data_IF_237665136077
#
_entry.id   IF_237665136077
#
_cell.length_a   1.000
_cell.length_b   1.000
_cell.length_c   1.000
_cell.angle_alpha   90.00
_cell.angle_beta   90.00
_cell.angle_gamma   90.00
#
_symmetry.space_group_name_H-M   'P 1'
#
loop_
_entity.id
_entity.type
_entity.pdbx_description
1 polymer ?
#
# COMPACT_ATOMS: atom_id res chain seq x y z
N UNK A 1 21.63 7.07 -7.27
CA UNK A 1 20.54 6.37 -6.92
C UNK A 1 19.73 6.99 -5.90
N UNK A 2 18.38 7.02 -5.67
CA UNK A 2 17.47 7.39 -5.39
C UNK A 2 17.23 7.03 -3.90
N UNK A 3 16.82 7.73 -2.53
CA UNK A 3 16.87 6.95 -1.75
C UNK A 3 15.21 6.82 -1.42
N UNK A 4 14.21 6.87 -1.93
CA UNK A 4 13.13 6.28 -2.48
C UNK A 4 12.06 6.35 -3.60
N UNK A 5 11.99 5.35 -4.42
CA UNK A 5 10.91 5.01 -5.50
C UNK A 5 9.69 4.75 -4.98
N UNK A 6 9.24 5.70 -5.49
CA UNK A 6 7.42 5.96 -5.63
C UNK A 6 6.58 5.13 -6.54
N UNK A 7 6.57 4.06 -6.62
CA UNK A 7 5.95 2.88 -7.20
C UNK A 7 4.22 3.53 -7.62
N UNK A 8 3.51 4.06 -8.92
CA UNK A 8 2.36 4.32 -8.82
C UNK A 8 1.95 3.48 -10.10
N UNK A 9 0.87 2.72 -10.04
CA UNK A 9 0.70 1.82 -10.87
C UNK A 9 -0.93 2.38 -11.24
N UNK A 10 -1.10 2.68 -12.63
CA UNK A 10 -2.27 3.26 -13.00
C UNK A 10 -2.92 2.60 -14.04
N UNK A 11 -4.49 2.43 -14.35
CA UNK A 11 -5.09 1.81 -15.70
C UNK A 11 -6.13 2.68 -15.86
N UNK A 12 -6.33 3.85 -16.97
CA UNK A 12 -7.51 4.57 -17.16
C UNK A 12 -7.89 5.78 -16.44
N UNK A 13 -6.78 6.03 -15.68
CA UNK A 13 -7.38 7.23 -14.61
C UNK A 13 -6.16 8.55 -14.75
N UNK A 14 -6.08 8.48 -15.62
CA UNK A 14 -5.52 10.09 -16.17
C UNK A 14 -5.69 11.17 -15.32
N UNK A 15 -6.30 11.19 -14.70
CA UNK A 15 -6.66 12.51 -13.85
C UNK A 15 -6.47 12.39 -12.33
N UNK A 16 -6.51 10.82 -11.99
CA UNK A 16 -5.61 10.68 -10.81
C UNK A 16 -3.57 10.26 -10.43
N UNK A 17 -4.17 10.12 -11.92
CA UNK A 17 -2.33 9.89 -11.79
C UNK A 17 -1.60 11.40 -12.11
N UNK A 18 -2.29 12.58 -12.65
CA UNK A 18 -1.92 13.63 -12.35
C UNK A 18 -2.10 13.86 -10.82
N UNK A 19 -2.60 13.98 -9.97
CA UNK A 19 -3.35 14.33 -8.41
C UNK A 19 -1.96 13.49 -7.82
N UNK A 20 -1.73 12.18 -8.24
CA UNK A 20 -0.63 11.43 -7.29
C UNK A 20 0.82 12.10 -7.72
N UNK A 21 1.34 12.10 -8.96
CA UNK A 21 2.37 13.31 -9.36
C UNK A 21 2.08 14.36 -8.66
N UNK A 22 1.20 15.07 -8.55
CA UNK A 22 1.31 16.91 -7.84
C UNK A 22 1.87 16.55 -6.52
N UNK A 23 1.34 15.46 -6.21
CA UNK A 23 1.52 15.20 -4.19
C UNK A 23 2.90 14.90 -4.36
N UNK A 24 3.49 14.15 -5.22
CA UNK A 24 4.90 14.04 -4.90
C UNK A 24 5.63 14.95 -5.41
N UNK A 25 5.55 15.59 -6.45
CA UNK A 25 6.56 17.06 -6.37
C UNK A 25 6.34 17.68 -5.56
N UNK A 26 5.38 18.05 -4.75
CA UNK A 26 4.66 19.23 -3.31
C UNK A 26 5.71 18.58 -2.68
N UNK A 27 6.64 17.16 -2.52
CA UNK A 27 7.28 17.19 -1.28
C UNK A 27 8.26 17.93 -0.91
N UNK A 28 8.46 18.30 0.00
CA UNK A 28 9.77 19.02 0.82
C UNK A 28 10.88 17.96 0.53
N UNK A 29 11.12 16.57 0.59
CA UNK A 29 12.03 15.65 0.47
C UNK A 29 12.44 15.26 -0.84
N UNK A 30 13.40 15.64 -1.83
CA UNK A 30 13.47 16.03 -3.08
C UNK A 30 14.30 14.46 -3.05
N UNK A 31 15.23 13.73 -2.66
CA UNK A 31 15.31 12.16 -3.63
C UNK A 31 14.96 11.28 -3.61
N UNK A 32 14.04 11.34 -4.41
CA UNK A 32 12.86 9.96 -4.89
C UNK A 32 12.97 9.93 -6.67
N UNK A 33 12.76 9.28 -6.91
CA UNK A 33 11.97 8.19 -8.29
C UNK A 33 10.42 8.10 -7.74
N UNK A 34 9.84 8.63 -9.32
CA UNK A 34 9.00 7.70 -9.66
C UNK A 34 8.57 6.66 -10.71
N UNK A 35 8.12 5.65 -10.03
CA UNK A 35 7.80 4.13 -11.30
C UNK A 35 6.45 4.46 -11.68
N UNK A 36 6.46 4.69 -12.96
CA UNK A 36 4.55 4.93 -12.84
C UNK A 36 4.76 2.91 -14.23
N UNK A 37 3.98 2.33 -13.56
CA UNK A 37 3.76 1.27 -14.11
C UNK A 37 2.01 1.41 -14.50
N UNK A 38 1.98 1.28 -16.23
CA UNK A 38 1.00 1.36 -16.61
C UNK A 38 0.06 -0.05 -17.39
N UNK A 39 -1.45 0.06 -17.49
CA UNK A 39 -1.69 -1.47 -18.02
C UNK A 39 -1.56 -1.26 -19.67
N UNK A 40 -1.28 -2.48 -19.92
CA UNK A 40 -1.48 -2.26 -21.89
C UNK A 40 -2.95 -1.73 -22.24
N UNK A 41 -2.59 -0.43 -22.74
CA UNK A 41 -3.84 -0.01 -23.71
C UNK A 41 -3.90 1.76 -24.21
N UNK A 42 -3.95 1.83 -25.25
CA UNK A 42 -3.87 3.23 -26.08
C UNK A 42 -4.81 3.99 -25.36
N UNK A 43 -4.68 4.71 -24.02
CA UNK A 43 -5.31 5.75 -23.57
C UNK A 43 -4.88 7.33 -23.10
N UNK A 44 -5.19 7.88 -23.17
CA UNK A 44 -4.63 9.40 -22.37
C UNK A 44 -3.55 9.30 -21.04
N UNK A 45 -4.04 8.32 -20.71
CA UNK A 45 -3.05 7.83 -19.18
C UNK A 45 -1.72 7.69 -20.02
N UNK A 46 -1.63 7.13 -20.54
CA UNK A 46 -0.38 6.39 -21.57
C UNK A 46 0.33 7.98 -22.01
N UNK A 47 -0.56 9.00 -22.46
CA UNK A 47 0.09 10.69 -23.11
C UNK A 47 0.12 11.04 -21.67
N UNK A 48 -0.93 11.18 -21.08
CA UNK A 48 0.10 12.01 -19.59
C UNK A 48 1.55 11.12 -18.61
N UNK A 49 1.57 10.13 -18.56
CA UNK A 49 2.73 9.20 -18.26
C UNK A 49 3.98 9.31 -18.83
N UNK A 50 3.63 9.52 -20.35
CA UNK A 50 4.68 10.08 -21.33
C UNK A 50 5.31 11.73 -20.98
N UNK A 51 4.20 12.59 -21.03
CA UNK A 51 4.94 13.96 -20.67
C UNK A 51 5.38 13.97 -19.56
N UNK A 52 5.04 13.78 -18.48
CA UNK A 52 5.37 13.70 -17.08
C UNK A 52 6.70 12.91 -17.07
N UNK A 53 7.08 11.70 -17.99
CA UNK A 53 8.65 11.29 -18.22
C UNK A 53 9.61 12.25 -18.82
N UNK A 54 9.22 13.21 -19.78
CA UNK A 54 9.45 13.98 -20.88
C UNK A 54 10.32 15.27 -20.07
N UNK A 55 9.29 15.62 -18.87
CA UNK A 55 9.17 16.66 -18.01
C UNK A 55 10.14 16.28 -17.15
N UNK A 56 10.53 15.33 -16.13
CA UNK A 56 11.27 15.34 -15.06
C UNK A 56 11.97 13.95 -15.13
N UNK A 57 13.48 13.79 -15.10
CA UNK A 57 14.42 12.87 -15.45
C UNK A 57 13.82 12.01 -14.26
N UNK A 58 13.16 11.95 -13.09
CA UNK A 58 13.51 11.29 -11.95
C UNK A 58 12.16 10.31 -12.09
N UNK A 59 11.25 10.62 -13.40
CA UNK A 59 9.85 9.76 -13.64
C UNK A 59 10.64 8.85 -14.61
N UNK A 60 9.92 7.61 -14.72
CA UNK A 60 9.97 6.45 -15.64
C UNK A 60 9.12 5.74 -15.57
N UNK A 61 8.31 5.64 -17.15
CA UNK A 61 7.03 5.15 -17.44
C UNK A 61 7.74 3.86 -17.81
N UNK A 62 6.57 2.73 -17.51
CA UNK A 62 6.76 1.58 -17.42
C UNK A 62 5.47 0.91 -17.54
N UNK A 63 5.34 0.24 -19.00
CA UNK A 63 4.02 -0.89 -19.65
C UNK A 63 4.00 -1.87 -18.62
N UNK A 64 2.88 -2.48 -18.19
CA UNK A 64 2.79 -3.38 -17.58
C UNK A 64 2.99 -4.88 -19.00
N UNK A 65 3.99 -5.55 -18.50
CA UNK A 65 4.18 -7.25 -19.24
C UNK A 65 2.92 -8.14 -18.37
N UNK A 66 2.96 -8.30 -17.37
CA UNK A 66 2.10 -9.17 -16.77
C UNK A 66 0.55 -8.79 -16.67
N UNK A 67 -0.61 -9.60 -15.68
CA UNK A 67 -1.50 -8.82 -15.10
C UNK A 67 -1.87 -8.87 -14.07
N UNK A 68 -3.19 -7.97 -13.86
CA UNK A 68 -3.31 -7.69 -12.52
C UNK A 68 -2.47 -6.50 -11.82
N UNK A 69 -3.18 -5.58 -10.76
CA UNK A 69 -2.50 -4.51 -10.05
C UNK A 69 -0.99 -5.05 -9.08
N UNK A 70 -1.56 -6.59 -8.72
CA UNK A 70 0.05 -6.84 -7.84
C UNK A 70 1.22 -7.14 -8.92
N UNK A 71 0.53 -7.66 -10.15
CA UNK A 71 1.63 -8.10 -10.98
C UNK A 71 2.47 -6.71 -11.46
N UNK A 72 1.71 -4.96 -11.65
CA UNK A 72 2.42 -4.37 -12.41
C UNK A 72 2.74 -3.82 -10.72
N UNK A 73 2.58 -3.84 -9.63
CA UNK A 73 3.32 -3.29 -8.49
C UNK A 73 4.92 -4.76 -8.18
N UNK A 74 4.71 -5.80 -8.32
CA UNK A 74 5.95 -6.26 -8.90
C UNK A 74 6.88 -6.07 -9.76
N UNK A 75 6.24 -5.52 -11.24
CA UNK A 75 7.31 -4.96 -11.86
C UNK A 75 7.80 -3.72 -11.58
N UNK A 76 6.85 -2.86 -10.79
CA UNK A 76 7.73 -1.88 -10.37
C UNK A 76 9.01 -1.85 -9.07
N UNK A 77 8.67 -3.17 -8.61
CA UNK A 77 9.54 -3.83 -7.67
C UNK A 77 11.30 -3.83 -8.17
N UNK A 78 10.93 -4.77 -8.94
CA UNK A 78 11.46 -4.79 -10.19
C UNK A 78 12.81 -4.00 -10.61
N UNK A 79 12.02 -2.64 -11.27
CA UNK A 79 12.22 -2.33 -11.39
C UNK A 79 13.09 -0.74 -10.76
N UNK A 80 12.68 -0.45 -9.37
CA UNK A 80 13.04 0.16 -8.53
C UNK A 80 14.48 0.11 -7.63
N UNK A 81 15.16 1.28 -7.93
CA UNK A 81 16.52 1.62 -7.73
C UNK A 81 17.21 2.40 -6.26
N UNK A 82 15.59 2.83 -5.26
CA UNK A 82 15.26 3.24 -4.67
C UNK A 82 15.73 2.51 -3.11
N UNK A 83 16.32 2.92 -2.46
CA UNK A 83 16.60 2.35 -0.70
C UNK A 83 15.54 1.53 0.01
N UNK A 84 14.48 2.58 -0.55
CA UNK A 84 13.17 1.96 0.13
C UNK A 84 12.10 2.52 -1.06
N UNK A 85 11.01 1.35 -0.74
CA UNK A 85 10.11 1.37 -1.85
C UNK A 85 8.51 2.70 -1.27
N UNK A 86 8.20 3.02 -1.48
CA UNK A 86 6.25 3.41 -1.15
C UNK A 86 5.88 3.35 -2.64
N UNK A 87 4.58 2.86 -2.43
CA UNK A 87 3.43 2.55 -3.08
C UNK A 87 1.94 3.44 -3.26
N UNK A 88 1.90 4.35 -4.16
CA UNK A 88 1.04 5.04 -3.70
C UNK A 88 0.56 5.19 -5.71
N UNK A 89 -0.39 4.41 -5.25
CA UNK A 89 -1.72 4.51 -6.68
C UNK A 89 -2.05 5.43 -6.82
N UNK A 90 -2.33 5.43 -8.63
CA UNK A 90 -3.19 6.74 -9.10
C UNK A 90 -4.69 6.96 -8.38
N UNK A 91 -4.66 8.44 -8.48
CA UNK A 91 -5.90 8.49 -7.32
C UNK A 91 -5.37 9.17 -6.08
N UNK A 92 -4.61 8.23 -5.34
CA UNK A 92 -4.20 8.30 -3.78
C UNK A 92 -3.26 9.05 -3.24
N UNK A 93 -2.52 9.72 -2.79
CA UNK A 93 -1.85 11.17 -2.42
C UNK A 93 -1.13 11.06 -0.88
N UNK A 94 0.07 11.70 -0.82
CA UNK A 94 0.36 12.02 -0.03
C UNK A 94 -0.23 12.91 0.89
N UNK A 95 -0.37 12.77 1.91
CA UNK A 95 -1.27 13.55 3.27
C UNK A 95 -0.70 14.72 3.34
N UNK A 96 0.28 15.15 3.23
CA UNK A 96 0.99 16.65 3.35
C UNK A 96 2.65 16.67 2.45
N UNK A 97 2.86 18.04 1.88
CA UNK A 97 4.20 18.11 1.51
C UNK A 97 5.35 17.32 2.47
N UNK A 98 5.55 17.32 4.12
CA UNK A 98 6.23 17.09 4.58
C UNK A 98 6.40 15.26 4.76
N UNK A 99 5.40 14.51 4.36
CA UNK A 99 5.77 13.17 4.59
C UNK A 99 6.55 12.50 4.04
N UNK A 100 7.19 12.09 3.18
CA UNK A 100 8.78 11.75 3.02
C UNK A 100 9.82 12.08 4.09
N UNK A 101 9.58 13.51 4.15
CA UNK A 101 10.95 14.35 5.01
C UNK A 101 11.02 13.86 6.74
N UNK A 102 9.22 13.89 6.79
CA UNK A 102 9.02 12.89 8.02
C UNK A 102 9.24 11.54 8.11
N UNK A 103 8.73 10.54 7.21
CA UNK A 103 9.40 9.45 7.14
C UNK A 103 10.78 8.81 7.32
N UNK A 104 11.82 9.82 6.51
CA UNK A 104 12.83 9.12 6.43
C UNK A 104 13.86 9.82 8.10
N UNK A 105 13.23 10.88 8.28
CA UNK A 105 13.81 11.34 10.04
C UNK A 105 13.37 9.74 10.56
N UNK A 106 12.15 9.25 10.66
CA UNK A 106 12.10 8.10 11.39
C UNK A 106 12.45 7.22 11.18
N UNK A 107 13.11 6.81 10.07
CA UNK A 107 13.79 5.86 9.40
C UNK A 107 15.13 5.67 10.03
N UNK A 108 15.91 6.98 10.13
CA UNK A 108 17.47 7.17 10.58
C UNK A 108 17.52 6.65 11.89
N UNK A 109 16.67 6.38 12.43
CA UNK A 109 17.25 5.66 14.31
C UNK A 109 16.26 4.43 14.24
N UNK A 110 15.89 3.61 12.99
CA UNK A 110 15.37 2.32 12.94
C UNK A 110 15.67 1.68 11.87
N UNK A 111 16.13 0.31 12.03
CA UNK A 111 16.45 -0.74 10.98
C UNK A 111 15.11 -1.53 10.99
N UNK A 112 13.79 -1.20 10.33
CA UNK A 112 13.17 -2.03 10.11
C UNK A 112 12.50 -2.20 8.94
N UNK A 113 12.27 -3.50 8.62
CA UNK A 113 11.61 -3.59 7.12
C UNK A 113 10.07 -2.95 6.15
N UNK A 114 9.56 -2.56 7.37
CA UNK A 114 8.24 -1.39 7.02
C UNK A 114 8.02 -0.21 8.47
N UNK A 115 8.09 0.68 7.77
CA UNK A 115 7.53 2.13 8.28
C UNK A 115 6.27 2.07 8.20
N UNK A 116 4.85 2.21 8.71
CA UNK A 116 3.86 2.72 8.54
C UNK A 116 3.34 3.73 9.74
N UNK A 117 2.64 4.52 9.33
CA UNK A 117 2.14 5.33 9.08
C UNK A 117 0.53 5.50 9.19
N UNK A 118 -0.61 6.20 9.71
CA UNK A 118 -1.42 6.45 9.52
C UNK A 118 -1.93 7.28 7.98
N UNK A 119 -3.35 6.84 8.08
CA UNK A 119 -3.93 7.51 6.74
C UNK A 119 -5.71 8.10 6.68
N UNK A 120 -5.97 8.93 5.82
CA UNK A 120 -7.36 9.42 6.16
C UNK A 120 -7.90 8.85 4.43
N UNK A 121 -9.18 8.71 4.82
CA UNK A 121 -10.30 8.35 3.23
C UNK A 121 -11.03 9.50 3.14
N UNK A 122 -10.67 9.77 1.96
CA UNK A 122 -11.60 10.95 1.39
C UNK A 122 -13.34 10.78 1.04
N UNK A 123 -14.41 10.76 1.81
CA UNK A 123 -15.68 10.77 1.46
C UNK A 123 -15.98 12.58 1.28
N UNK A 124 -15.91 13.29 0.56
CA UNK A 124 -16.49 14.34 0.43
C UNK A 124 -16.16 15.23 1.59
N UNK A 125 -17.49 15.57 2.41
CA UNK A 125 -17.34 15.88 2.99
C UNK A 125 -16.97 15.56 4.26
N UNK A 126 -17.23 14.56 4.98
CA UNK A 126 -16.63 13.34 5.80
C UNK A 126 -15.18 12.70 5.56
N UNK A 127 -13.98 12.93 6.03
CA UNK A 127 -12.82 12.27 5.96
C UNK A 127 -12.74 11.30 6.77
N UNK A 128 -12.25 10.02 7.14
CA UNK A 128 -12.19 9.25 8.08
C UNK A 128 -10.44 9.08 8.19
N UNK A 129 -10.08 9.36 9.40
CA UNK A 129 -8.25 9.39 9.39
C UNK A 129 -8.62 7.98 10.24
N UNK A 130 -7.37 7.50 10.14
CA UNK A 130 -6.97 6.19 10.55
C UNK A 130 -5.54 6.25 11.51
N UNK A 131 -5.64 7.20 12.58
CA UNK A 131 -3.96 6.93 13.15
C UNK A 131 -3.67 5.87 14.10
N UNK A 132 -2.25 5.52 14.76
CA UNK A 132 -1.47 4.20 15.16
C UNK A 132 -0.79 4.85 16.48
N UNK A 133 -0.84 4.33 17.68
CA UNK A 133 -0.12 4.29 18.45
C UNK A 133 1.42 4.46 18.04
N UNK A 134 2.33 4.85 18.06
CA UNK A 134 3.95 4.61 17.82
C UNK A 134 4.40 3.73 18.44
N UNK A 135 5.28 2.92 18.15
CA UNK A 135 6.13 1.90 18.35
C UNK A 135 6.19 0.83 17.44
N UNK A 136 6.83 -0.21 17.66
CA UNK A 136 6.97 -1.45 16.93
C UNK A 136 5.46 -2.24 17.14
N UNK A 137 5.53 -3.68 15.97
CA UNK A 137 4.19 -3.64 15.96
C UNK A 137 5.00 -5.31 15.19
N UNK A 138 4.39 -6.44 16.12
CA UNK A 138 4.16 -7.77 15.68
C UNK A 138 3.30 -8.32 15.01
N UNK A 139 4.11 -9.33 14.21
CA UNK A 139 3.33 -9.54 13.27
C UNK A 139 1.75 -10.34 13.38
N UNK A 140 1.72 -10.76 14.79
CA UNK A 140 0.39 -11.41 15.20
C UNK A 140 -0.24 -10.15 15.97
N UNK A 141 0.33 -8.97 15.86
CA UNK A 141 -0.62 -7.81 16.42
C UNK A 141 -1.33 -7.06 14.61
N UNK A 142 -0.31 -6.85 14.27
CA UNK A 142 -0.87 -6.87 12.53
C UNK A 142 -1.67 -7.18 12.24
N UNK A 143 -1.77 -8.78 11.80
CA UNK A 143 -2.48 -9.66 11.55
C UNK A 143 -4.15 -9.56 12.26
N UNK A 144 -3.97 -9.02 13.02
CA UNK A 144 -5.31 -9.24 14.00
C UNK A 144 -6.20 -7.75 14.58
N UNK A 145 -5.11 -6.82 14.33
CA UNK A 145 -5.81 -5.55 14.18
C UNK A 145 -6.89 -5.04 13.31
N UNK A 146 -7.63 -4.50 13.85
CA UNK A 146 -9.11 -4.29 13.19
C UNK A 146 -9.16 -3.12 12.37
N UNK A 147 -8.24 -2.14 12.68
CA UNK A 147 -7.79 -1.08 11.87
C UNK A 147 -7.00 -1.55 10.72
N UNK A 148 -6.49 -2.44 10.70
CA UNK A 148 -5.63 -2.96 9.41
C UNK A 148 -4.54 -1.63 9.18
N UNK A 149 -4.19 -2.36 7.93
CA UNK A 149 -2.84 -0.92 7.65
C UNK A 149 -3.05 -0.59 6.05
N UNK A 150 -2.65 0.19 6.01
CA UNK A 150 -3.29 0.95 4.15
C UNK A 150 -1.33 0.83 3.60
N UNK A 151 -1.23 -0.12 2.45
CA UNK A 151 0.45 -0.02 2.31
C UNK A 151 0.01 1.25 1.34
N UNK A 152 -0.51 1.91 1.13
CA UNK A 152 -0.23 3.41 0.47
C UNK A 152 0.46 3.88 1.62
N UNK A 153 -0.09 4.07 2.82
CA UNK A 153 0.74 4.80 4.17
C UNK A 153 1.86 3.98 4.77
N UNK A 154 2.52 2.91 3.92
CA UNK A 154 3.81 2.60 4.48
C UNK A 154 5.20 2.35 3.56
N UNK A 155 5.60 2.96 4.24
CA UNK A 155 7.82 2.79 3.03
C UNK A 155 8.23 1.32 3.62
N UNK A 156 8.65 0.78 2.73
CA UNK A 156 9.53 -0.70 2.62
C UNK A 156 11.05 -0.46 2.40
N UNK A 157 11.78 -1.14 3.11
CA UNK A 157 13.12 -1.45 2.78
C UNK A 157 12.91 -2.30 1.40
N UNK A 158 13.94 -1.93 0.10
CA UNK A 158 14.03 -2.03 -0.44
C UNK A 158 14.42 -3.94 -1.24
N UNK A 159 15.47 -4.15 -0.18
CA UNK A 159 16.04 -5.42 -0.27
C UNK A 159 15.18 -6.70 0.57
N UNK A 160 14.79 -6.06 1.75
CA UNK A 160 13.63 -7.01 2.48
C UNK A 160 12.49 -7.09 1.87
N UNK A 161 11.72 -6.18 0.66
CA UNK A 161 10.73 -6.45 -0.17
C UNK A 161 11.02 -7.39 -1.42
N UNK A 162 12.03 -7.24 -1.84
CA UNK A 162 12.60 -8.09 -2.80
C UNK A 162 13.44 -9.61 -2.25
N UNK A 163 13.83 -9.30 -0.72
CA UNK A 163 13.71 -11.22 -0.19
C UNK A 163 12.49 -11.98 0.12
N UNK A 164 11.54 -11.11 0.33
CA UNK A 164 10.31 -11.63 0.67
C UNK A 164 9.26 -12.35 -0.74
N UNK A 165 10.05 -11.69 -1.94
CA UNK A 165 9.28 -12.24 -3.19
C UNK A 165 8.15 -11.35 -3.45
N UNK A 166 8.09 -9.99 -3.06
CA UNK A 166 6.98 -9.01 -3.41
C UNK A 166 5.56 -9.63 -2.80
N UNK A 167 4.63 -9.32 -3.81
CA UNK A 167 3.30 -9.67 -3.83
C UNK A 167 2.77 -10.73 -4.69
N UNK A 168 2.29 -11.58 -3.47
CA UNK A 168 1.70 -12.73 -4.19
C UNK A 168 0.12 -12.82 -5.24
N UNK A 169 1.04 -12.85 -6.38
CA UNK A 169 -0.29 -12.24 -7.03
C UNK A 169 -1.73 -13.70 -7.50
N UNK A 170 -1.26 -14.48 -6.45
CA UNK A 170 -2.56 -16.23 -6.26
C UNK A 170 -3.69 -15.31 -5.18
N UNK A 171 -3.12 -14.05 -4.73
CA UNK A 171 -4.08 -13.54 -3.73
C UNK A 171 -5.02 -11.99 -4.27
N UNK A 172 -6.08 -12.22 -5.11
CA UNK A 172 -6.90 -10.67 -5.62
C UNK A 172 -6.86 -9.88 -4.72
N UNK A 173 -7.21 -9.56 -3.55
CA UNK A 173 -7.71 -8.29 -3.02
C UNK A 173 -6.80 -8.13 -1.84
N UNK A 174 -5.80 -9.35 -1.29
CA UNK A 174 -5.35 -9.28 0.23
C UNK A 174 -3.69 -9.52 -0.11
N UNK A 175 -2.92 -9.33 -0.75
CA UNK A 175 -1.72 -9.47 -1.27
C UNK A 175 -0.85 -8.72 -0.38
N UNK A 176 -1.67 -7.30 -0.51
CA UNK A 176 -0.96 -6.27 0.44
C UNK A 176 -0.76 -6.86 2.09
N UNK A 177 -1.66 -7.43 2.93
CA UNK A 177 -1.83 -8.24 3.66
C UNK A 177 -0.95 -9.29 3.85
N UNK A 178 -0.31 -10.23 3.29
CA UNK A 178 0.22 -11.00 3.26
C UNK A 178 2.10 -10.74 2.86
N UNK A 179 2.41 -9.27 2.25
CA UNK A 179 3.61 -9.01 2.47
C UNK A 179 4.05 -8.40 3.34
N UNK A 180 2.95 -7.14 3.80
CA UNK A 180 4.01 -6.79 5.07
C UNK A 180 3.57 -7.97 6.48
N UNK A 181 2.68 -8.73 6.32
CA UNK A 181 3.09 -9.94 7.48
C UNK A 181 4.26 -10.63 6.90
N UNK A 182 5.03 -10.69 5.90
CA UNK A 182 6.00 -11.28 5.23
C UNK A 182 7.62 -10.35 5.88
N UNK A 183 7.03 -9.16 5.59
CA UNK A 183 8.33 -7.92 5.84
C UNK A 183 8.54 -7.97 7.34
N UNK A 184 7.40 -7.36 7.98
CA UNK A 184 7.45 -7.65 9.51
C UNK A 184 8.29 -8.88 9.82
N UNK A 185 7.46 -9.66 9.80
CA UNK A 185 8.42 -11.41 10.32
C UNK A 185 9.89 -11.40 9.96
N UNK A 186 9.99 -10.91 8.43
CA UNK A 186 11.27 -10.77 7.98
C UNK A 186 12.28 -9.78 8.97
N UNK A 187 12.09 -8.73 8.94
CA UNK A 187 12.83 -7.62 9.47
C UNK A 187 11.85 -6.64 10.40
N UNK A 188 10.95 -6.56 10.98
CA UNK A 188 10.18 -6.05 11.90
C UNK A 188 9.22 -5.01 11.41
N UNK A 189 8.85 -3.97 12.55
CA UNK A 189 8.13 -3.06 11.64
C UNK A 189 7.95 -1.57 13.16
N UNK A 190 7.99 -0.74 12.21
CA UNK A 190 7.47 0.50 13.63
C UNK A 190 6.28 1.40 12.52
N UNK A 191 5.47 1.90 13.51
CA UNK A 191 4.14 2.72 13.53
C UNK A 191 4.86 3.76 14.16
N UNK A 192 4.01 5.31 13.01
CA UNK A 192 4.18 6.13 13.26
C UNK A 192 2.82 6.88 13.75
N UNK A 193 2.32 7.83 14.40
CA UNK A 193 1.12 8.43 14.24
C UNK A 193 0.70 9.64 13.31
N UNK A 194 1.88 9.98 12.74
CA UNK A 194 1.12 11.01 11.46
C UNK A 194 0.43 10.09 10.32
N UNK A 195 -0.19 11.01 9.51
CA UNK A 195 -0.69 10.99 8.24
C UNK A 195 0.00 10.57 7.37
N UNK A 196 -0.20 9.85 6.70
CA UNK A 196 0.85 9.39 5.40
C UNK A 196 0.43 9.56 3.94
N UNK A 197 -0.74 9.23 4.13
CA UNK A 197 -1.74 8.76 2.47
C UNK A 197 -3.03 9.74 3.37
N UNK A 198 -3.54 10.02 1.96
CA UNK A 198 -4.85 10.34 1.84
C UNK A 198 -5.63 9.44 0.53
N UNK A 199 -6.52 8.60 0.93
CA UNK A 199 -6.83 7.43 -0.08
C UNK A 199 -8.14 7.78 -0.67
N UNK A 200 -8.79 7.58 -1.88
CA UNK A 200 -9.78 8.00 -2.75
C UNK A 200 -10.57 6.38 -2.17
N UNK A 201 -12.14 6.84 -2.05
CA UNK A 201 -12.87 5.71 -1.81
C UNK A 201 -13.00 5.42 -2.42
N UNK A 202 -13.20 3.31 -2.91
CA UNK A 202 -13.66 2.77 -3.98
C UNK A 202 -12.72 1.68 -4.52
N UNK A 203 -11.68 1.41 -4.13
CA UNK A 203 -10.80 0.67 -3.98
C UNK A 203 -11.06 -0.70 -4.40
N UNK A 204 -10.60 -1.53 -4.91
CA UNK A 204 -11.20 -2.99 -5.37
C UNK A 204 -11.65 -3.61 -3.98
N UNK A 205 -10.89 -3.72 -2.77
CA UNK A 205 -10.81 -4.50 -1.70
C UNK A 205 -12.23 -4.12 -0.86
N UNK A 206 -12.81 -2.89 -1.08
CA UNK A 206 -14.45 -2.38 -0.68
C UNK A 206 -15.79 -3.59 -1.53
N UNK A 207 -15.36 -3.90 -2.56
CA UNK A 207 -15.91 -4.76 -3.71
C UNK A 207 -16.15 -5.97 -3.61
N UNK A 208 -15.13 -6.87 -2.74
CA UNK A 208 -14.50 -8.06 -2.56
C UNK A 208 -14.67 -8.20 -0.97
N UNK A 209 -15.18 -7.72 0.24
CA UNK A 209 -15.23 -7.76 0.94
C UNK A 209 -15.12 -9.58 2.25
N UNK A 210 -16.02 -10.39 1.64
CA UNK A 210 -15.56 -11.88 1.56
C UNK A 210 -14.48 -12.25 1.18
N UNK A 211 -14.10 -12.16 -0.18
CA UNK A 211 -13.07 -12.62 -0.20
C UNK A 211 -11.77 -12.09 0.65
N UNK A 212 -11.60 -10.67 0.75
CA UNK A 212 -10.55 -10.49 1.36
C UNK A 212 -10.56 -11.00 2.95
N UNK A 213 -11.59 -11.45 3.43
CA UNK A 213 -11.56 -12.42 4.48
C UNK A 213 -11.20 -13.28 4.58
N UNK A 214 -11.60 -13.92 3.52
CA UNK A 214 -11.26 -15.98 3.01
C UNK A 214 -9.76 -15.39 3.16
N UNK A 215 -9.14 -14.54 2.13
CA UNK A 215 -7.78 -14.27 1.56
C UNK A 215 -6.77 -14.05 3.00
N UNK A 216 -7.35 -13.13 3.90
CA UNK A 216 -6.71 -12.86 5.04
C UNK A 216 -6.74 -14.16 5.98
N UNK A 217 -7.89 -14.91 5.96
CA UNK A 217 -7.77 -16.53 7.07
C UNK A 217 -6.66 -17.50 6.18
N UNK A 218 -6.45 -17.47 4.86
CA UNK A 218 -5.62 -18.49 4.42
C UNK A 218 -4.09 -17.70 4.22
N UNK A 219 -4.22 -16.28 4.71
CA UNK A 219 -2.60 -16.12 4.66
C UNK A 219 -1.90 -16.20 6.39
N UNK A 220 -2.88 -15.67 7.35
CA UNK A 220 -2.34 -16.02 9.07
C UNK A 220 -2.31 -17.51 8.90
N UNK A 221 -3.13 -18.44 8.48
CA UNK A 221 -2.52 -19.92 8.41
C UNK A 221 -1.37 -20.37 7.61
N UNK A 222 -1.15 -19.42 6.98
CA UNK A 222 0.17 -20.29 6.14
C UNK A 222 1.52 -19.63 6.64
N UNK A 223 1.22 -18.27 7.24
CA UNK A 223 2.25 -17.49 7.25
C UNK A 223 2.44 -17.21 9.63
N UNK A 224 1.24 -17.86 10.38
CA UNK A 224 1.54 -17.29 11.76
C UNK A 224 1.40 -18.86 12.30
N UNK A 225 0.31 -19.90 11.37
CA UNK A 225 0.82 -21.37 12.29
C UNK A 225 0.06 -21.28 13.35
N UNK A 226 -0.05 -22.65 14.25
CA UNK A 226 -1.00 -22.99 15.07
C UNK A 226 -2.32 -23.20 14.90
N UNK A 227 -2.43 -24.29 16.28
CA UNK A 227 -3.89 -23.84 16.71
C UNK A 227 -4.53 -23.08 17.20
N UNK A 228 -4.14 -22.12 18.04
CA UNK A 228 -5.03 -21.18 18.40
C UNK A 228 -4.88 -19.76 17.63
N UNK A 229 -4.00 -20.06 16.69
CA UNK A 229 -4.03 -18.77 15.85
C UNK A 229 -5.42 -19.09 14.65
N UNK A 230 -5.17 -20.21 14.68
CA UNK A 230 -6.21 -20.82 13.36
C UNK A 230 -7.48 -20.41 13.86
N UNK A 231 -7.84 -20.77 15.45
CA UNK A 231 -9.01 -20.88 15.68
C UNK A 231 -9.84 -19.11 16.04
N UNK A 232 -8.30 -18.34 16.62
CA UNK A 232 -8.74 -16.88 16.64
C UNK A 232 -8.80 -16.15 14.92
N UNK A 233 -8.25 -16.70 13.94
CA UNK A 233 -8.53 -16.27 12.52
C UNK A 233 -10.10 -16.95 12.43
N UNK A 234 -10.57 -17.71 12.71
CA UNK A 234 -12.15 -18.52 12.42
C UNK A 234 -12.70 -17.48 13.16
N UNK A 235 -12.75 -17.37 14.51
CA UNK A 235 -13.48 -16.24 14.85
C UNK A 235 -13.58 -15.39 14.75
N UNK A 236 -12.43 -14.48 14.16
CA UNK A 236 -12.69 -12.86 13.65
C UNK A 236 -13.08 -12.84 12.48
N UNK A 237 -13.15 -14.12 11.44
CA UNK A 237 -13.53 -13.90 10.05
C UNK A 237 -15.15 -14.36 10.25
N UNK A 238 -15.56 -15.20 11.79
CA UNK A 238 -16.78 -15.07 11.40
C UNK A 238 -17.44 -13.43 12.25
N UNK A 239 -16.81 -13.06 12.75
CA UNK A 239 -17.43 -12.11 13.68
C UNK A 239 -17.28 -10.71 12.58
N UNK A 240 -16.43 -10.75 11.39
CA UNK A 240 -16.24 -9.84 10.73
C UNK A 240 -17.56 -10.04 9.51
N UNK A 241 -17.88 -11.13 9.14
CA UNK A 241 -19.15 -11.37 8.54
C UNK A 241 -19.99 -11.43 9.19
N UNK A 242 -20.47 -11.56 10.28
CA UNK A 242 -21.59 -10.80 11.02
C UNK A 242 -22.12 -9.69 11.33
N UNK A 243 -21.13 -8.65 11.23
CA UNK A 243 -21.34 -7.66 11.39
C UNK A 243 -21.55 -6.83 9.93
N UNK A 244 -21.06 -7.84 8.79
CA UNK A 244 -21.19 -7.43 6.99
C UNK A 244 -22.66 -7.39 6.92
N UNK A 245 -23.27 -8.24 7.50
CA UNK A 245 -24.58 -8.54 7.05
C UNK A 245 -25.41 -8.43 7.56
N UNK A 246 -25.58 -8.15 9.29
CA UNK A 246 -26.11 -6.70 10.10
C UNK A 246 -26.49 -5.90 9.41
N UNK A 247 -25.29 -4.47 9.11
CA UNK A 247 -25.07 -3.48 8.19
C UNK A 247 -26.30 -3.32 7.05
N UNK A 248 -25.98 -4.74 6.36
CA UNK A 248 -26.75 -4.81 4.55
C UNK A 248 -28.17 -5.11 5.17
N UNK A 249 -28.95 -5.74 6.23
CA UNK A 249 -30.46 -5.82 6.61
C UNK A 249 -30.93 -4.36 7.36
N UNK A 250 -29.51 -3.98 7.69
CA UNK A 250 -30.39 -1.99 8.75
C UNK A 250 -30.64 -0.93 7.40
N UNK A 251 -29.90 -1.20 6.44
CA UNK A 251 -29.31 -0.14 5.19
C UNK A 251 -30.43 -0.21 4.21
N UNK A 252 -31.52 -1.60 4.08
CA UNK A 252 -32.40 -1.77 3.71
C UNK A 252 -33.74 -1.58 4.20
#
# INVERSE_FOLDING_TARGET
>A
MPRVSVITVVKDDPSGLRRTHESLIGQTFKDWEMLIVTAPAPDETIGIATEMQSSDSRIHLHEQIGTGIYGAMNEGITSADGEFIWFMNAGDTFASNSVLAHAFEKLSDSEVGVLIGGYKILNGTTNKTFSYPEGKISAIDFAFNRRGGCHQAMIFHTQVLKSVGGFNTAYSLASDFDLVLKVIKKAGSRRVSEIYAAIEPGGRADQGIFLVHKEKHLIRRNLLGGPAILAASLLWTGLARTKIISRRIWNK
#
